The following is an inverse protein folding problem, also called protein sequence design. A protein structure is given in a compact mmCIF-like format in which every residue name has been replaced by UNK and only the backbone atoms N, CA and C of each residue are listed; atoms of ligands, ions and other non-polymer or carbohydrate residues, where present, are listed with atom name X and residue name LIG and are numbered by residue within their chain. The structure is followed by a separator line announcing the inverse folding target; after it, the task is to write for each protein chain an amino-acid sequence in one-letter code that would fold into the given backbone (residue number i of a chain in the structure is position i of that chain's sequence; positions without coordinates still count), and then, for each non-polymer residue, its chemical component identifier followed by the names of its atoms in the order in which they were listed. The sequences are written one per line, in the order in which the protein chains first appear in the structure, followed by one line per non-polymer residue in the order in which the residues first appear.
data_IF_049499496179
#
_entry.id   IF_049499496179
#
_cell.length_a   1.000
_cell.length_b   1.000
_cell.length_c   1.000
_cell.angle_alpha   90.00
_cell.angle_beta   90.00
_cell.angle_gamma   90.00
#
_symmetry.space_group_name_H-M   'P 1'
#
loop_
_entity.id
_entity.type
_entity.pdbx_description
1 polymer ?
#
# COMPACT_ATOMS: atom_id res chain seq x y z
N UNK A 1 11.24 12.13 0.98
CA UNK A 1 10.29 10.83 0.42
C UNK A 1 9.46 10.51 0.95
N UNK A 2 8.62 10.21 -0.18
CA UNK A 2 6.71 9.98 -0.30
C UNK A 2 6.53 8.80 0.77
N UNK A 3 5.54 9.32 1.79
CA UNK A 3 5.34 8.48 2.90
C UNK A 3 4.63 7.37 2.56
N UNK A 4 4.74 6.42 2.54
CA UNK A 4 4.10 5.11 1.95
C UNK A 4 3.61 3.95 3.28
N UNK A 5 2.49 3.89 3.25
CA UNK A 5 1.60 2.78 4.40
C UNK A 5 1.15 1.90 3.70
N UNK A 6 1.91 0.55 4.49
CA UNK A 6 1.76 -0.96 3.61
C UNK A 6 1.03 -1.47 4.97
N UNK A 7 -0.12 -1.91 4.55
CA UNK A 7 -1.29 -3.10 5.28
C UNK A 7 -1.08 -4.74 4.87
N UNK A 8 -1.05 -5.19 5.32
CA UNK A 8 -0.88 -6.68 5.41
C UNK A 8 -1.97 -7.22 6.30
N UNK A 9 -2.52 -8.04 4.84
CA UNK A 9 -3.67 -8.79 5.20
C UNK A 9 -3.11 -9.85 6.36
N UNK A 10 -3.94 -10.10 7.29
CA UNK A 10 -3.71 -11.31 8.58
C UNK A 10 -3.68 -12.72 7.65
N UNK A 11 -3.91 -13.09 6.76
CA UNK A 11 -3.42 -14.28 6.22
C UNK A 11 -2.02 -14.46 5.27
N UNK A 12 -1.48 -13.35 5.50
CA UNK A 12 -0.04 -12.68 4.82
C UNK A 12 0.29 -13.30 3.61
N UNK A 13 -1.43 -13.17 2.79
CA UNK A 13 -1.16 -13.22 1.14
C UNK A 13 -1.45 -12.51 0.72
N UNK A 14 -1.70 -11.28 1.17
CA UNK A 14 -1.71 -10.16 0.53
C UNK A 14 -1.30 -9.08 1.22
N UNK A 15 -0.81 -7.60 0.07
CA UNK A 15 -0.17 -6.14 0.81
C UNK A 15 -1.17 -5.33 0.11
N UNK A 16 -1.66 -3.82 0.83
CA UNK A 16 -1.65 -2.89 -0.25
C UNK A 16 -0.50 -2.02 0.34
N UNK A 17 -0.20 -1.25 -0.47
CA UNK A 17 0.11 0.31 -0.08
C UNK A 17 -0.04 1.42 -0.85
N UNK A 18 -0.29 2.03 -0.29
CA UNK A 18 -0.93 3.58 -0.27
C UNK A 18 -0.23 4.61 -0.12
N UNK A 19 0.39 5.31 -1.29
CA UNK A 19 0.99 6.23 -1.53
C UNK A 19 0.34 7.59 -1.52
N UNK A 20 0.86 8.34 -0.70
CA UNK A 20 0.51 9.83 -1.07
C UNK A 20 1.13 10.57 -2.21
N UNK A 21 0.48 11.27 -3.37
CA UNK A 21 1.08 11.85 -4.79
C UNK A 21 1.35 13.30 -3.48
N UNK A 22 2.80 13.27 -3.60
CA UNK A 22 3.10 14.72 -2.94
C UNK A 22 3.26 15.83 -4.11
N UNK A 23 3.01 15.50 -5.66
CA UNK A 23 3.45 16.29 -6.33
C UNK A 23 2.07 17.32 -7.04
N UNK A 24 1.28 17.47 -6.24
CA UNK A 24 0.01 18.26 -6.36
C UNK A 24 0.32 19.95 -6.32
N UNK A 25 1.32 20.55 -7.42
CA UNK A 25 1.54 21.82 -7.74
C UNK A 25 0.48 22.84 -7.63
N UNK A 26 -0.68 22.19 -7.71
CA UNK A 26 -2.08 23.50 -7.52
C UNK A 26 -3.01 22.94 -6.51
N UNK A 27 -3.48 22.30 -5.95
CA UNK A 27 -3.93 22.08 -5.00
C UNK A 27 -5.89 21.37 -5.25
N UNK A 28 -5.65 21.12 -6.65
CA UNK A 28 -7.10 21.34 -7.42
C UNK A 28 -7.20 19.42 -7.33
N UNK A 29 -6.80 18.15 -6.75
CA UNK A 29 -6.84 17.05 -6.56
C UNK A 29 -6.32 16.22 -5.60
N UNK A 30 -6.40 16.13 -4.64
CA UNK A 30 -5.55 15.45 -3.67
C UNK A 30 -5.96 13.80 -3.87
N UNK A 31 -5.13 12.83 -4.52
CA UNK A 31 -5.31 11.72 -5.33
C UNK A 31 -4.58 10.49 -4.36
N UNK A 32 -4.65 9.69 -4.04
CA UNK A 32 -3.96 8.18 -3.64
C UNK A 32 -3.93 7.22 -4.10
N UNK A 33 -2.65 6.79 -4.56
CA UNK A 33 -2.29 5.20 -4.87
C UNK A 33 -2.39 4.59 -4.06
N UNK A 34 -2.76 3.28 -4.63
CA UNK A 34 -3.76 2.12 -3.89
C UNK A 34 -2.54 1.16 -4.60
N UNK A 35 -1.59 0.71 -4.59
CA UNK A 35 -1.23 -0.68 -4.88
C UNK A 35 -1.61 -1.71 -4.19
N UNK A 36 -1.71 -3.15 -4.88
CA UNK A 36 -2.40 -3.78 -4.29
C UNK A 36 -1.01 -5.57 -4.64
N UNK A 37 -0.29 -5.92 -3.57
CA UNK A 37 0.78 -6.33 -4.36
C UNK A 37 -0.02 -8.36 -3.61
N UNK A 38 0.30 -9.30 -4.00
CA UNK A 38 0.32 -10.45 -4.00
C UNK A 38 1.76 -10.36 -3.46
N UNK A 39 1.72 -11.37 -2.11
CA UNK A 39 2.49 -11.65 -1.39
C UNK A 39 2.85 -13.46 -1.81
N UNK A 40 4.61 -13.63 -2.43
CA UNK A 40 5.07 -14.81 -3.33
C UNK A 40 6.06 -15.24 -2.51
N UNK A 41 6.04 -16.42 -1.83
CA UNK A 41 7.00 -16.87 -1.46
C UNK A 41 7.05 -16.79 0.56
N UNK A 42 7.82 -16.39 1.08
CA UNK A 42 7.92 -15.53 2.77
C UNK A 42 8.21 -14.11 2.88
N UNK A 43 7.09 -14.03 3.78
CA UNK A 43 6.84 -12.88 4.12
C UNK A 43 8.68 -11.96 4.60
N UNK A 44 9.19 -10.82 3.95
CA UNK A 44 10.27 -9.82 4.40
C UNK A 44 11.55 -10.77 3.11
N UNK A 45 11.30 -11.79 3.11
CA UNK A 45 12.47 -12.24 2.04
C UNK A 45 12.21 -11.88 -0.05
N UNK A 46 10.96 -11.45 0.10
CA UNK A 46 10.34 -12.11 -1.48
C UNK A 46 9.76 -10.68 -1.67
N UNK A 47 10.13 -9.31 -2.69
CA UNK A 47 9.29 -8.57 -3.01
C UNK A 47 7.83 -8.99 -3.00
N UNK A 48 6.91 -8.32 -2.60
CA UNK A 48 5.18 -8.83 -3.28
C UNK A 48 5.10 -8.15 -4.56
N UNK A 49 4.18 -9.14 -5.34
CA UNK A 49 4.21 -9.26 -6.99
C UNK A 49 3.50 -8.10 -6.68
N UNK A 50 3.16 -6.61 -7.22
CA UNK A 50 1.97 -5.93 -7.17
C UNK A 50 1.76 -6.14 -8.35
N UNK A 51 -0.03 -6.74 -7.93
CA UNK A 51 -0.84 -7.30 -9.10
C UNK A 51 -1.75 -5.54 -9.67
N UNK A 52 -1.86 -4.55 -9.10
CA UNK A 52 -3.15 -3.64 -9.58
C UNK A 52 -2.30 -2.61 -8.81
N UNK A 53 -2.19 -1.36 -9.92
CA UNK A 53 -2.42 0.01 -8.98
C UNK A 53 -3.64 0.70 -9.85
N UNK A 54 -4.22 1.37 -8.08
CA UNK A 54 -5.33 1.96 -8.10
C UNK A 54 -5.23 3.49 -7.83
N UNK A 55 -5.52 5.09 -8.73
CA UNK A 55 -5.74 6.00 -8.14
C UNK A 55 -7.04 6.24 -7.59
N UNK A 56 -7.05 6.54 -6.43
CA UNK A 56 -8.28 7.08 -5.70
C UNK A 56 -8.40 8.22 -4.78
N UNK A 57 -9.49 9.02 -4.81
CA UNK A 57 -9.49 10.06 -4.05
C UNK A 57 -8.90 9.56 -2.16
N UNK A 58 -8.26 10.98 -1.88
CA UNK A 58 -8.24 10.55 -0.72
C UNK A 58 -9.21 9.90 0.44
N UNK A 59 -10.27 10.94 0.17
CA UNK A 59 -11.56 10.07 0.98
C UNK A 59 -12.17 8.56 1.42
N UNK A 60 -12.19 8.56 -0.61
CA UNK A 60 -11.57 7.13 -0.83
C UNK A 60 -11.02 6.23 -0.26
N UNK A 61 -9.72 6.37 -0.02
CA UNK A 61 -8.55 6.03 -0.02
C UNK A 61 -8.47 6.05 1.59
N UNK A 62 -8.99 6.94 2.72
CA UNK A 62 -9.16 6.58 4.23
C UNK A 62 -10.12 5.77 4.62
N UNK A 63 -11.74 5.52 3.27
CA UNK A 63 -12.59 5.06 4.03
C UNK A 63 -11.35 3.19 3.60
N UNK A 64 -11.47 2.60 2.37
CA UNK A 64 -10.61 1.56 2.22
C UNK A 64 -9.15 1.55 2.99
N UNK A 65 -8.78 2.48 3.95
CA UNK A 65 -7.65 2.07 4.61
C UNK A 65 -8.37 1.13 5.89
N UNK A 66 -9.54 2.21 6.72
CA UNK A 66 -10.08 2.05 7.80
C UNK A 66 -10.95 0.64 7.53
N UNK A 67 -11.24 0.31 6.24
CA UNK A 67 -12.09 -0.72 6.39
C UNK A 67 -11.06 -2.38 6.42
N UNK A 68 -9.97 -1.74 6.27
CA UNK A 68 -9.27 -2.64 6.06
C UNK A 68 -8.38 -2.74 7.51
N UNK A 69 -8.48 -2.14 8.15
CA UNK A 69 -8.02 -2.03 9.84
C UNK A 69 -9.14 -2.89 10.36
N UNK A 70 -10.36 -2.62 10.02
CA UNK A 70 -11.31 -3.57 10.75
C UNK A 70 -11.78 -4.95 10.15
N UNK A 71 -11.40 -5.32 9.16
CA UNK A 71 -11.18 -6.53 8.46
C UNK A 71 -9.88 -7.48 9.43
N UNK A 72 -9.51 -6.37 9.90
CA UNK A 72 -7.79 -7.02 10.95
C UNK A 72 -6.14 -7.35 10.48
N UNK A 73 -6.23 -6.37 8.96
CA UNK A 73 -5.61 -5.95 8.54
C UNK A 73 -4.32 -5.13 9.14
N UNK A 74 -2.95 -5.53 9.22
CA UNK A 74 -1.87 -5.36 10.10
C UNK A 74 -1.00 -4.14 9.59
N UNK A 75 -1.02 -2.97 9.90
CA UNK A 75 0.34 -2.28 9.58
C UNK A 75 1.65 -2.79 9.46
N UNK A 76 2.24 -2.42 8.71
CA UNK A 76 3.88 -3.09 8.00
C UNK A 76 4.67 -1.99 8.03
N UNK A 77 5.50 -2.30 7.99
CA UNK A 77 6.93 -1.34 6.83
C UNK A 77 7.51 -1.97 6.12
N UNK A 78 8.07 -1.56 5.01
CA UNK A 78 8.91 -1.69 3.83
C UNK A 78 9.74 -2.80 4.45
N UNK A 79 9.52 -3.87 4.91
CA UNK A 79 10.31 -5.30 5.37
C UNK A 79 10.75 -5.79 4.17
N UNK A 80 10.70 -5.82 2.99
CA UNK A 80 11.01 -6.39 2.05
C UNK A 80 12.32 -5.91 1.49
N UNK A 81 13.72 -6.62 2.12
CA UNK A 81 14.95 -6.06 1.40
C UNK A 81 15.09 -5.91 -0.05
N UNK A 82 14.93 -4.83 -0.66
CA UNK A 82 15.21 -4.06 -1.69
C UNK A 82 15.83 -5.34 -2.31
N UNK A 83 16.31 -6.28 -3.34
CA UNK A 83 17.61 -6.42 -3.91
C UNK A 83 18.08 -5.34 -4.33
N UNK A 84 19.43 -4.81 -3.56
CA UNK A 84 20.41 -4.32 -4.58
C UNK A 84 20.64 -5.11 -5.48
N UNK A 85 20.74 -4.68 -6.41
CA UNK A 85 21.36 -4.81 -8.01
C UNK A 85 22.01 -3.87 -8.42
#
# INVERSE_FOLDING_TARGET
MAKSHWLINPNRTEVKRFIKNDKSVDGVFEYMFVDTGKIVGVLGKEPPLMITTISVDIDLAREIYERLISQGWSKTEEVWSKKES
#
